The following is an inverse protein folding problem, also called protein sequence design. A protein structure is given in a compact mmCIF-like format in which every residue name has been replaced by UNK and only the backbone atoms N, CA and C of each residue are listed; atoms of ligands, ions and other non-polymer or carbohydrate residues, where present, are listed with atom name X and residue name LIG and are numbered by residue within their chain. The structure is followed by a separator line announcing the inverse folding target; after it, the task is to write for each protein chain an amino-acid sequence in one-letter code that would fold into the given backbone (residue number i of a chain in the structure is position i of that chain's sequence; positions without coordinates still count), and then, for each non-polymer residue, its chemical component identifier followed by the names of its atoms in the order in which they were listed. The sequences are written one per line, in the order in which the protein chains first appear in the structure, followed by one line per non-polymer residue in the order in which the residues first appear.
data_IF_520718956898
#
_entry.id   IF_520718956898
#
_cell.length_a   1.000
_cell.length_b   1.000
_cell.length_c   1.000
_cell.angle_alpha   90.00
_cell.angle_beta   90.00
_cell.angle_gamma   90.00
#
_symmetry.space_group_name_H-M   'P 1'
#
loop_
_entity.id
_entity.type
_entity.pdbx_description
1 polymer ?
#
# COMPACT_ATOMS: atom_id res chain seq x y z
N UNK A 1 -1.82 -3.23 25.67
CA UNK A 1 -2.45 -2.54 24.71
C UNK A 1 -1.94 -3.05 23.73
N UNK A 2 -2.55 -4.40 22.69
CA UNK A 2 -2.25 -4.76 21.58
C UNK A 2 -1.96 -4.28 21.04
N UNK A 3 -0.60 -3.88 20.38
CA UNK A 3 0.82 -3.29 19.47
C UNK A 3 0.13 -3.91 18.07
N UNK A 4 -0.82 -4.38 17.66
CA UNK A 4 -1.04 -5.12 16.43
C UNK A 4 -1.91 -4.43 14.97
N UNK A 5 -2.15 -3.16 15.64
CA UNK A 5 -3.08 -2.33 14.09
C UNK A 5 -1.43 -1.25 13.80
N UNK A 6 -0.49 -1.76 14.46
CA UNK A 6 0.56 0.03 14.01
C UNK A 6 1.95 -0.98 13.18
N UNK A 7 2.06 -0.06 12.08
CA UNK A 7 2.93 -0.65 11.48
C UNK A 7 4.89 0.42 11.45
N UNK A 8 5.77 -0.17 11.44
CA UNK A 8 7.01 0.67 11.39
C UNK A 8 7.50 0.78 9.99
N UNK A 9 9.02 1.56 9.97
CA UNK A 9 9.14 2.28 8.44
C UNK A 9 9.87 0.72 8.41
N UNK A 10 10.62 0.05 8.95
CA UNK A 10 11.24 -0.92 8.32
C UNK A 10 10.13 -2.33 8.07
N UNK A 11 9.13 -2.80 8.83
CA UNK A 11 7.90 -3.17 8.33
C UNK A 11 7.56 -2.88 7.05
N UNK A 12 7.31 -1.20 6.98
CA UNK A 12 6.49 -1.00 6.15
C UNK A 12 7.42 -0.74 4.38
N UNK A 13 8.79 -0.88 4.30
CA UNK A 13 9.92 -1.03 3.49
C UNK A 13 10.20 -2.51 3.14
N UNK A 14 9.83 -3.53 4.16
CA UNK A 14 10.06 -4.70 4.19
C UNK A 14 8.84 -4.72 3.38
N UNK A 15 8.04 -4.93 3.38
CA UNK A 15 6.69 -5.17 2.33
C UNK A 15 6.84 -4.83 1.33
N UNK A 16 7.09 -3.23 0.88
CA UNK A 16 7.20 -2.26 -0.28
C UNK A 16 8.34 -3.43 -1.39
N UNK A 17 9.58 -4.01 -0.62
CA UNK A 17 10.65 -4.31 -1.48
C UNK A 17 10.23 -6.34 -1.33
N UNK A 18 8.97 -6.79 -0.76
CA UNK A 18 8.81 -7.63 -1.34
C UNK A 18 8.51 -7.66 -2.46
N UNK A 19 6.86 -7.15 -2.66
CA UNK A 19 5.92 -6.37 -4.09
C UNK A 19 7.16 -5.92 -5.08
N UNK A 20 8.48 -5.27 -4.79
CA UNK A 20 9.10 -4.86 -6.15
C UNK A 20 10.21 -5.76 -6.49
N UNK A 21 10.17 -7.07 -5.62
CA UNK A 21 10.98 -8.54 -6.02
C UNK A 21 10.07 -8.92 -6.86
N UNK A 22 8.76 -9.40 -6.28
CA UNK A 22 7.98 -9.73 -7.02
C UNK A 22 6.81 -8.99 -8.09
N UNK A 23 7.44 -7.90 -8.28
CA UNK A 23 6.30 -7.20 -9.65
C UNK A 23 6.40 -7.34 -11.17
N UNK A 24 7.14 -8.41 -11.53
CA UNK A 24 6.88 -8.69 -12.96
C UNK A 24 6.19 -10.47 -12.81
N UNK A 25 5.39 -10.78 -11.76
CA UNK A 25 4.64 -12.11 -11.69
C UNK A 25 3.38 -11.37 -11.65
N UNK A 26 3.74 -10.08 -10.31
CA UNK A 26 2.51 -9.47 -9.87
C UNK A 26 1.86 -8.62 -11.38
N UNK A 27 2.26 -7.87 -12.38
CA UNK A 27 2.10 -7.02 -12.97
C UNK A 27 1.37 -8.61 -14.20
N UNK A 28 2.31 -9.11 -14.50
CA UNK A 28 1.41 -10.32 -15.66
C UNK A 28 0.53 -11.02 -14.95
N UNK A 29 0.28 -11.09 -13.86
CA UNK A 29 -1.65 -12.27 -13.38
C UNK A 29 -2.32 -10.72 -12.98
N UNK A 30 -2.07 -9.43 -13.57
CA UNK A 30 -3.25 -8.08 -13.34
C UNK A 30 -3.01 -7.70 -14.48
N UNK A 31 -3.30 -7.98 -15.38
CA UNK A 31 -2.83 -7.19 -17.13
C UNK A 31 -3.92 -5.57 -16.86
N UNK A 32 -5.43 -5.83 -16.21
CA UNK A 32 -6.22 -4.46 -16.24
C UNK A 32 -5.32 -3.49 -15.32
N UNK A 33 -4.65 -2.43 -15.75
CA UNK A 33 -4.30 -1.57 -15.24
C UNK A 33 -2.44 -0.69 -15.81
N UNK A 34 -2.28 0.56 -15.53
CA UNK A 34 -0.83 0.59 -15.66
C UNK A 34 -0.03 0.06 -14.34
N UNK A 35 1.07 -0.22 -14.62
CA UNK A 35 2.17 -1.06 -13.85
C UNK A 35 1.97 -0.31 -12.27
N UNK A 36 1.87 1.55 -12.11
CA UNK A 36 1.90 2.10 -11.09
C UNK A 36 0.61 1.45 -10.49
N UNK A 37 -0.77 1.28 -10.98
CA UNK A 37 -1.65 1.38 -10.03
C UNK A 37 -1.75 -0.47 -9.93
N UNK A 38 -1.35 -1.44 -10.38
CA UNK A 38 -1.29 -2.47 -10.17
C UNK A 38 -0.37 -2.68 -8.47
N UNK A 39 1.00 -1.85 -8.95
CA UNK A 39 1.50 -2.24 -7.88
C UNK A 39 1.08 -1.36 -6.21
N UNK A 40 0.55 -0.14 -6.66
CA UNK A 40 -0.20 0.51 -5.52
C UNK A 40 -1.54 0.27 -4.94
N UNK A 41 -2.23 -1.01 -5.63
CA UNK A 41 -2.95 -1.63 -5.37
C UNK A 41 -2.68 -3.21 -4.54
N UNK A 42 -1.35 -3.53 -4.66
CA UNK A 42 -1.03 -4.58 -4.15
C UNK A 42 -0.46 -4.04 -2.96
N UNK A 43 -0.10 -2.77 -2.93
CA UNK A 43 0.37 -2.72 -1.65
C UNK A 43 -0.71 -2.26 -0.63
N UNK A 44 -1.70 -1.36 -1.22
CA UNK A 44 -2.57 -1.23 -0.48
C UNK A 44 -3.86 -2.54 0.11
N UNK A 45 -3.47 -3.83 -0.70
CA UNK A 45 -4.16 -5.01 -0.69
C UNK A 45 -3.39 -5.69 0.71
N UNK A 46 -1.72 -5.27 1.05
CA UNK A 46 -1.22 -5.81 1.71
C UNK A 46 -1.11 -5.13 2.76
N UNK A 47 -1.03 -4.12 3.25
CA UNK A 47 -1.48 -3.46 4.08
C UNK A 47 -2.26 -3.76 5.12
N UNK A 48 -3.80 -3.67 3.89
CA UNK A 48 -4.98 -3.85 4.83
C UNK A 48 -4.93 -5.21 5.63
N UNK A 49 -4.22 -6.41 4.71
CA UNK A 49 -4.23 -7.72 5.33
C UNK A 49 -3.16 -7.61 6.64
N UNK A 50 -2.05 -6.97 6.27
CA UNK A 50 -1.20 -6.75 7.63
C UNK A 50 -1.83 -6.14 8.81
N UNK A 51 -2.65 -5.06 8.92
CA UNK A 51 -2.61 -4.31 10.16
C UNK A 51 -4.22 -4.80 9.94
N UNK A 52 -4.52 -5.85 9.71
CA UNK A 52 -6.12 -6.56 10.15
C UNK A 52 -7.14 -5.84 10.11
N UNK A 53 -7.08 -4.74 8.81
CA UNK A 53 -8.58 -3.55 8.80
C UNK A 53 -9.63 -4.53 8.35
N UNK A 54 -10.73 -4.04 9.11
CA UNK A 54 -12.09 -4.56 8.66
C UNK A 54 -13.02 -3.82 7.65
N UNK A 55 -13.32 -4.29 6.91
CA UNK A 55 -14.39 -3.32 5.71
C UNK A 55 -14.78 -2.36 5.90
N UNK A 56 -15.33 -1.78 7.42
CA UNK A 56 -15.26 -0.65 7.35
C UNK A 56 -14.21 0.79 7.44
N UNK A 57 -13.55 0.09 7.99
CA UNK A 57 -12.12 0.91 7.99
C UNK A 57 -11.53 1.04 6.40
N UNK A 58 -11.79 0.47 5.30
CA UNK A 58 -11.42 0.32 3.96
C UNK A 58 -11.83 1.69 2.88
N UNK A 59 -11.22 2.43 2.74
CA UNK A 59 -11.15 3.73 1.71
C UNK A 59 -12.12 3.43 0.70
N UNK A 60 -13.48 4.04 0.63
CA UNK A 60 -14.47 3.85 -0.15
C UNK A 60 -14.16 4.83 -1.31
N UNK A 61 -13.75 4.35 -2.48
CA UNK A 61 -13.26 5.54 -3.65
C UNK A 61 -14.65 5.37 -4.51
N UNK A 62 -15.03 6.45 -5.34
CA UNK A 62 -16.32 6.56 -6.18
C UNK A 62 -15.80 6.87 -7.39
N UNK A 63 -16.08 6.00 -8.67
CA UNK A 63 -15.98 5.77 -9.63
C UNK A 63 -14.83 5.10 -10.19
N UNK A 64 -13.74 5.52 -11.21
CA UNK A 64 -12.80 4.56 -11.80
C UNK A 64 -11.57 5.03 -10.90
N UNK A 65 -10.70 3.90 -10.46
CA UNK A 65 -9.64 4.18 -9.19
C UNK A 65 -8.58 4.51 -10.29
N UNK A 66 -7.51 5.12 -9.97
CA UNK A 66 -6.54 5.15 -10.27
C UNK A 66 -4.91 5.27 -9.49
N UNK A 67 -3.58 5.30 -10.02
CA UNK A 67 -2.54 5.75 -9.41
C UNK A 67 -2.78 6.82 -7.75
N UNK A 68 -3.12 7.93 -8.18
CA UNK A 68 -3.73 8.86 -7.31
C UNK A 68 -4.24 8.21 -6.09
N UNK A 69 -5.70 8.16 -6.47
CA UNK A 69 -7.02 6.99 -5.58
C UNK A 69 -5.98 6.17 -5.05
N UNK A 70 -4.78 5.38 -5.20
CA UNK A 70 -4.51 4.28 -4.18
C UNK A 70 -3.38 5.20 -3.44
N UNK A 71 -2.80 6.33 -3.50
CA UNK A 71 -1.74 7.05 -2.82
C UNK A 71 -2.19 7.83 -1.74
N UNK A 72 -3.38 7.83 -2.21
CA UNK A 72 -4.56 9.09 -1.03
C UNK A 72 -5.11 7.75 -0.12
N UNK A 73 -5.53 6.57 -0.79
CA UNK A 73 -5.82 5.39 0.16
C UNK A 73 -4.60 4.84 1.14
N UNK A 74 -3.18 5.15 0.46
CA UNK A 74 -2.56 4.42 1.66
C UNK A 74 -1.97 5.23 2.58
N UNK A 75 -1.94 7.18 2.28
CA UNK A 75 -1.71 7.31 2.90
C UNK A 75 -2.93 7.63 3.97
N UNK A 76 -4.03 7.14 4.14
CA UNK A 76 -5.43 7.17 4.97
C UNK A 76 -5.30 6.10 5.76
N UNK A 77 -4.73 5.44 5.17
CA UNK A 77 -4.72 3.82 5.96
C UNK A 77 -3.47 3.56 7.06
N UNK A 78 -2.53 4.65 6.55
CA UNK A 78 -1.43 4.94 7.72
C UNK A 78 -1.23 6.03 8.29
N UNK A 79 -2.37 6.99 8.47
CA UNK A 79 -2.32 8.31 8.96
C UNK A 79 -2.40 7.74 10.81
N UNK A 80 -3.06 6.91 11.14
CA UNK A 80 -3.10 6.72 12.83
C UNK A 80 -2.53 5.57 13.18
N UNK A 81 -1.64 4.72 12.20
CA UNK A 81 -1.29 3.38 12.37
C UNK A 81 0.50 3.57 11.85
N UNK A 82 0.96 4.25 11.71
CA UNK A 82 2.32 4.12 11.85
C UNK A 82 2.73 4.27 13.18
N UNK A 83 4.06 3.17 13.63
CA UNK A 83 4.29 3.24 14.56
C UNK A 83 5.53 4.46 15.66
N UNK A 84 6.01 4.94 14.03
CA UNK A 84 6.66 6.02 14.36
C UNK A 84 6.41 6.80 13.13
N UNK A 85 7.24 8.49 13.50
CA UNK A 85 6.58 8.68 12.23
C UNK A 85 7.59 8.78 11.26
N UNK A 86 7.04 8.18 9.82
CA UNK A 86 8.35 8.39 9.53
C UNK A 86 7.33 8.57 7.56
N UNK A 87 8.24 8.87 6.81
CA UNK A 87 7.76 9.11 5.29
C UNK A 87 7.71 8.16 4.34
N UNK A 88 6.58 7.39 4.26
CA UNK A 88 5.68 6.62 3.48
C UNK A 88 5.95 7.13 1.89
N UNK A 89 5.60 8.32 1.45
CA UNK A 89 5.16 9.05 0.17
C UNK A 89 6.36 8.51 -0.49
N UNK A 90 7.73 8.79 0.08
CA UNK A 90 9.28 8.69 -0.49
C UNK A 90 9.33 7.09 -1.21
N UNK A 91 8.87 6.16 -0.40
CA UNK A 91 8.71 4.74 -0.29
C UNK A 91 7.56 4.57 -1.88
N UNK A 92 7.03 5.21 -1.54
CA UNK A 92 5.47 5.30 -3.12
C UNK A 92 6.32 5.64 -4.39
N UNK A 93 7.31 6.52 -4.39
CA UNK A 93 7.72 7.83 -5.19
C UNK A 93 9.01 6.58 -6.24
N UNK A 94 9.60 6.14 -4.67
CA UNK A 94 10.36 4.98 -5.77
C UNK A 94 10.05 3.83 -5.68
N UNK A 95 8.85 3.23 -5.34
CA UNK A 95 8.15 2.04 -6.06
C UNK A 95 7.43 1.93 -7.20
N UNK A 96 6.81 2.88 -7.59
CA UNK A 96 6.50 3.37 -9.03
C UNK A 96 7.48 3.41 -10.14
N UNK A 97 8.70 3.54 -10.21
CA UNK A 97 9.38 3.71 -10.83
C UNK A 97 10.55 3.34 -11.07
N UNK A 98 10.57 1.97 -10.46
CA UNK A 98 11.27 0.21 -10.50
C UNK A 98 10.52 -0.29 -11.42
#
# INVERSE_FOLDING_TARGET
MSNLHRISENEFSRIVQGIVDDRETIIKHNPLGTREEILLWMLSASLFSYLSLTDIETPCFSGSVNAETYREAIGFILKDRKAGDFDHAKYLDEFVNV
#
